data_IF_658191120415
#
_entry.id   IF_658191120415
#
_cell.length_a   1.000
_cell.length_b   1.000
_cell.length_c   1.000
_cell.angle_alpha   90.00
_cell.angle_beta   90.00
_cell.angle_gamma   90.00
#
_symmetry.space_group_name_H-M   'P 1'
#
loop_
_entity.id
_entity.type
_entity.pdbx_description
1 polymer ?
#
# COMPACT_ATOMS: atom_id res chain seq x y z
N UNK A 1 -9.56 17.85 -14.11
CA UNK A 1 -9.44 16.36 -13.68
C UNK A 1 -10.52 15.50 -14.32
N UNK A 2 -9.89 14.01 -14.22
CA UNK A 2 -10.21 13.07 -15.36
C UNK A 2 -11.45 12.13 -14.77
N UNK A 3 -12.43 11.61 -15.65
CA UNK A 3 -13.28 11.50 -15.77
C UNK A 3 -13.36 10.10 -14.83
N UNK A 4 -14.79 9.62 -13.97
CA UNK A 4 -14.35 8.60 -12.91
C UNK A 4 -14.04 7.02 -14.19
N UNK A 5 -14.72 7.22 -14.43
CA UNK A 5 -15.08 6.31 -15.78
C UNK A 5 -13.68 6.14 -16.45
N UNK A 6 -13.02 6.83 -16.68
CA UNK A 6 -11.58 7.07 -17.64
C UNK A 6 -10.74 6.27 -16.63
N UNK A 7 -10.25 6.66 -15.36
CA UNK A 7 -9.53 6.47 -14.64
C UNK A 7 -9.32 5.24 -13.76
N UNK A 8 -10.67 4.63 -13.80
CA UNK A 8 -10.89 3.33 -13.85
C UNK A 8 -10.30 2.06 -14.41
N UNK A 9 -10.96 2.66 -16.20
CA UNK A 9 -10.53 1.90 -17.12
C UNK A 9 -8.78 2.15 -17.14
N UNK A 10 -8.06 3.07 -16.79
CA UNK A 10 -6.55 3.05 -16.85
C UNK A 10 -6.19 2.29 -16.21
N UNK A 11 -6.66 2.19 -14.60
CA UNK A 11 -5.88 1.50 -13.52
C UNK A 11 -6.27 0.18 -13.57
N UNK A 12 -7.23 -0.28 -14.17
CA UNK A 12 -7.90 -1.93 -14.94
C UNK A 12 -6.64 -2.24 -15.89
N UNK A 13 -6.40 -1.52 -16.78
CA UNK A 13 -5.43 -2.08 -17.85
C UNK A 13 -4.25 -1.79 -16.95
N UNK A 14 -3.74 -1.14 -16.23
CA UNK A 14 -2.70 -0.86 -15.65
C UNK A 14 -2.10 -2.03 -14.90
N UNK A 15 -3.07 -2.65 -13.78
CA UNK A 15 -3.35 -3.65 -13.18
C UNK A 15 -3.51 -5.03 -13.97
N UNK A 16 -4.03 -5.01 -14.90
CA UNK A 16 -4.19 -6.13 -15.66
C UNK A 16 -2.50 -6.39 -16.02
N UNK A 17 -1.82 -6.04 -16.65
CA UNK A 17 -0.54 -5.77 -16.97
C UNK A 17 0.60 -6.40 -15.89
N UNK A 18 0.37 -5.48 -14.80
CA UNK A 18 1.45 -5.93 -13.69
C UNK A 18 1.62 -7.22 -12.99
N UNK A 19 -0.17 -7.73 -12.77
CA UNK A 19 -0.79 -8.86 -11.95
C UNK A 19 -0.04 -10.12 -13.26
N UNK A 20 -0.58 -9.87 -14.56
CA UNK A 20 -0.46 -10.71 -15.24
C UNK A 20 1.03 -11.28 -15.80
N UNK A 21 1.69 -10.02 -16.22
CA UNK A 21 2.91 -9.96 -17.31
C UNK A 21 3.07 -10.47 -18.11
N UNK A 22 2.07 -10.69 -18.72
CA UNK A 22 2.04 -11.60 -20.27
C UNK A 22 2.02 -10.48 -21.21
N UNK A 23 2.68 -10.79 -22.82
CA UNK A 23 2.83 -9.52 -23.63
C UNK A 23 1.57 -9.14 -24.11
N UNK A 24 -0.02 -9.97 -24.27
CA UNK A 24 -0.89 -9.68 -24.69
C UNK A 24 -1.77 -8.34 -23.35
N UNK A 25 -1.63 -8.66 -22.07
CA UNK A 25 -1.74 -8.03 -21.30
C UNK A 25 -0.87 -6.71 -21.35
N UNK A 26 0.18 -6.66 -21.50
CA UNK A 26 1.47 -5.39 -21.86
C UNK A 26 0.58 -4.41 -22.98
N UNK A 27 0.10 -5.19 -24.48
CA UNK A 27 -0.56 -4.55 -25.33
C UNK A 27 -1.72 -3.77 -25.54
N UNK A 28 -2.61 -4.87 -24.65
CA UNK A 28 -3.50 -4.63 -24.07
C UNK A 28 -3.96 -3.10 -23.48
N UNK A 29 -2.71 -2.99 -22.31
CA UNK A 29 -2.52 -1.49 -21.60
C UNK A 29 -2.22 -0.72 -22.47
N UNK A 30 -0.78 -0.80 -23.19
CA UNK A 30 -0.14 -0.15 -23.89
C UNK A 30 -1.50 0.67 -25.13
N UNK A 31 -1.76 0.15 -26.11
CA UNK A 31 -2.87 0.44 -26.85
C UNK A 31 -3.85 1.23 -26.28
N UNK A 32 -4.30 1.16 -24.95
CA UNK A 32 -5.54 1.78 -24.62
C UNK A 32 -5.11 3.12 -24.47
N UNK A 33 -3.56 3.36 -23.88
CA UNK A 33 -2.99 4.70 -23.78
C UNK A 33 -2.88 5.41 -24.78
N UNK A 34 -2.55 4.61 -25.86
CA UNK A 34 -2.48 5.42 -27.58
C UNK A 34 -3.36 6.02 -27.65
N UNK A 35 -4.36 5.10 -27.74
CA UNK A 35 -5.80 5.56 -28.65
C UNK A 35 -6.37 6.95 -27.71
N UNK A 36 -6.59 6.42 -26.04
CA UNK A 36 -6.70 7.99 -25.51
C UNK A 36 -6.05 8.60 -25.43
N UNK A 37 -4.81 8.85 -25.39
CA UNK A 37 -3.81 10.02 -25.93
C UNK A 37 -4.26 10.73 -26.98
N UNK A 38 -5.09 10.47 -27.93
CA UNK A 38 -4.83 11.10 -29.01
C UNK A 38 -6.29 11.65 -29.08
N UNK A 39 -7.14 11.49 -28.02
CA UNK A 39 -8.65 12.16 -27.56
C UNK A 39 -8.20 12.26 -26.48
N UNK A 40 -7.12 13.05 -25.91
CA UNK A 40 -7.69 14.13 -24.98
C UNK A 40 -6.42 15.41 -25.39
N UNK A 41 -6.63 16.68 -24.56
CA UNK A 41 -5.95 17.79 -24.61
C UNK A 41 -5.75 18.38 -23.23
N UNK A 42 -4.72 18.89 -22.96
CA UNK A 42 -4.61 19.58 -22.12
C UNK A 42 -3.57 18.92 -20.64
N UNK A 43 -3.62 19.24 -19.23
CA UNK A 43 -3.05 18.28 -18.43
C UNK A 43 -3.81 16.90 -18.54
N UNK A 44 -4.37 16.61 -19.36
CA UNK A 44 -5.09 15.02 -19.12
C UNK A 44 -3.76 14.58 -20.50
N UNK A 45 -3.39 15.02 -21.49
CA UNK A 45 -2.13 14.53 -22.24
C UNK A 45 -0.88 14.19 -21.55
N UNK A 46 -0.02 15.13 -20.36
CA UNK A 46 0.62 15.22 -19.79
C UNK A 46 0.90 13.55 -19.29
N UNK A 47 0.08 13.03 -17.89
CA UNK A 47 0.03 11.46 -17.38
C UNK A 47 0.39 10.39 -18.75
N UNK A 48 -0.53 10.39 -19.56
CA UNK A 48 -0.59 10.15 -21.21
C UNK A 48 0.44 9.97 -21.77
N UNK A 49 1.28 10.79 -22.15
CA UNK A 49 3.20 10.95 -22.30
C UNK A 49 3.84 10.77 -21.32
N UNK A 50 3.74 10.51 -20.17
CA UNK A 50 4.87 9.42 -19.00
C UNK A 50 4.40 7.98 -19.61
N UNK A 51 2.98 7.77 -19.55
CA UNK A 51 2.90 5.99 -19.72
C UNK A 51 3.27 5.67 -20.93
N UNK A 52 2.92 6.44 -22.13
CA UNK A 52 3.19 6.50 -23.81
C UNK A 52 5.12 6.39 -23.68
N UNK A 53 5.61 7.10 -23.21
CA UNK A 53 7.16 6.97 -23.18
C UNK A 53 7.36 6.01 -22.23
N UNK A 54 7.03 5.30 -21.38
CA UNK A 54 7.61 4.18 -20.34
C UNK A 54 7.57 2.79 -21.13
N UNK A 55 6.27 3.15 -21.59
CA UNK A 55 5.66 1.62 -22.98
C UNK A 55 7.50 1.87 -23.96
N UNK A 56 7.88 2.70 -24.40
CA UNK A 56 8.73 3.39 -25.36
C UNK A 56 10.20 2.86 -25.03
N UNK A 57 10.37 2.94 -23.90
CA UNK A 57 11.40 3.59 -23.30
C UNK A 57 11.93 1.97 -22.43
N UNK A 58 10.96 1.50 -21.74
CA UNK A 58 11.53 0.56 -20.78
C UNK A 58 11.04 -0.62 -21.33
N UNK A 59 10.06 -0.96 -22.18
CA UNK A 59 8.95 -2.43 -23.18
C UNK A 59 8.74 -3.18 -21.75
N UNK A 60 8.32 -4.26 -22.32
CA UNK A 60 7.28 -5.62 -21.52
C UNK A 60 8.42 -6.28 -21.13
N UNK A 61 9.63 -6.15 -20.99
CA UNK A 61 11.20 -7.21 -20.08
C UNK A 61 10.86 -6.42 -18.94
N UNK A 62 10.84 -5.21 -18.94
CA UNK A 62 10.82 -3.86 -17.55
C UNK A 62 9.58 -4.98 -16.69
N UNK A 63 8.48 -5.14 -17.30
CA UNK A 63 6.70 -5.48 -16.27
C UNK A 63 7.24 -6.75 -15.75
N UNK A 64 7.98 -7.58 -16.75
CA UNK A 64 8.27 -8.90 -16.38
C UNK A 64 9.45 -9.67 -15.17
N UNK A 65 10.00 -8.28 -15.29
CA UNK A 65 11.45 -7.93 -13.65
C UNK A 65 11.37 -7.43 -12.89
N UNK A 66 10.13 -6.65 -13.01
CA UNK A 66 9.90 -5.94 -11.78
C UNK A 66 9.60 -6.81 -10.62
N UNK A 67 9.85 -6.77 -9.35
CA UNK A 67 9.58 -7.69 -8.20
C UNK A 67 7.96 -8.13 -8.07
N UNK A 68 8.13 -9.19 -7.83
CA UNK A 68 6.48 -10.26 -7.35
C UNK A 68 5.53 -8.93 -6.42
N UNK A 69 4.67 -8.89 -6.22
CA UNK A 69 3.86 -8.05 -5.47
C UNK A 69 4.18 -6.73 -5.12
N UNK A 70 4.36 -5.84 -6.42
CA UNK A 70 5.40 -4.69 -5.95
C UNK A 70 4.01 -3.59 -6.20
N UNK A 71 2.78 -4.17 -6.31
CA UNK A 71 2.14 -3.30 -6.02
C UNK A 71 0.58 -3.40 -5.18
N UNK A 72 1.70 -4.31 -3.97
CA UNK A 72 0.68 -4.90 -2.91
C UNK A 72 0.77 -4.17 -1.88
N UNK A 73 0.22 -2.99 -1.86
CA UNK A 73 0.26 -2.09 -0.84
C UNK A 73 0.28 -2.42 0.81
N UNK A 74 -0.20 -3.37 1.00
CA UNK A 74 -0.07 -4.19 2.53
C UNK A 74 1.20 -4.12 2.55
N UNK A 75 2.41 -4.65 1.53
CA UNK A 75 3.22 -4.69 2.53
C UNK A 75 4.33 -3.72 2.81
N UNK A 76 4.02 -2.58 2.32
CA UNK A 76 4.48 -0.96 2.69
C UNK A 76 3.62 -0.82 3.60
N UNK A 77 2.07 -0.92 3.88
CA UNK A 77 1.67 -0.36 5.37
C UNK A 77 1.84 -1.48 6.24
N UNK A 78 2.61 -2.98 6.15
CA UNK A 78 3.03 -3.59 7.35
C UNK A 78 4.37 -2.70 8.17
N UNK A 79 5.14 -2.45 6.91
CA UNK A 79 5.91 -1.62 7.22
C UNK A 79 6.00 -0.65 7.92
N UNK A 80 5.19 0.25 7.63
CA UNK A 80 4.82 1.60 8.08
C UNK A 80 3.78 1.08 9.80
N UNK A 81 3.07 0.51 9.48
CA UNK A 81 2.71 -0.64 11.12
C UNK A 81 3.39 -0.77 11.90
N UNK A 82 4.47 -1.78 11.56
CA UNK A 82 5.55 -2.17 12.50
C UNK A 82 6.42 -1.00 12.86
N UNK A 83 7.09 0.09 12.21
CA UNK A 83 7.44 1.15 12.69
C UNK A 83 6.65 1.69 13.58
N UNK A 84 5.63 2.12 13.67
CA UNK A 84 4.56 2.94 14.52
C UNK A 84 4.59 2.73 15.70
N UNK A 85 4.28 1.41 15.67
CA UNK A 85 4.47 0.10 17.10
C UNK A 85 5.73 0.60 17.28
N UNK A 86 6.75 -0.30 17.03
CA UNK A 86 8.09 -0.33 17.78
C UNK A 86 8.35 1.09 18.09
N UNK A 87 8.17 2.14 17.75
CA UNK A 87 8.39 3.36 18.43
C UNK A 87 7.51 3.70 19.27
N UNK A 88 6.24 3.41 19.95
CA UNK A 88 5.45 3.64 21.17
C UNK A 88 5.60 2.33 21.70
N UNK A 89 6.11 1.24 21.27
CA UNK A 89 6.36 -0.18 22.20
C UNK A 89 6.68 -1.30 21.60
N UNK A 90 7.91 -1.76 21.57
CA UNK A 90 8.39 -2.84 21.34
C UNK A 90 8.02 -4.36 21.51
N UNK A 91 6.92 -4.36 21.97
CA UNK A 91 6.34 -5.21 22.16
C UNK A 91 6.98 -6.85 23.22
N UNK A 92 6.33 -7.79 23.45
CA UNK A 92 5.61 -8.55 22.52
C UNK A 92 4.82 -8.41 22.69
N UNK A 93 3.72 -8.73 21.22
CA UNK A 93 2.84 -8.29 20.54
C UNK A 93 1.57 -9.79 20.34
N UNK A 94 0.93 -9.70 20.55
CA UNK A 94 -0.33 -10.79 20.93
C UNK A 94 -1.49 -9.86 19.53
N UNK A 95 -1.32 -10.28 18.83
CA UNK A 95 -2.64 -9.33 17.69
C UNK A 95 -3.56 -10.57 17.41
N UNK A 96 -4.99 -9.67 17.54
CA UNK A 96 -6.61 -10.24 16.51
C UNK A 96 -6.10 -9.64 15.79
N UNK A 97 -6.12 -10.34 14.41
CA UNK A 97 -6.62 -9.61 12.96
C UNK A 97 -7.79 -10.49 12.44
N UNK A 98 -9.06 -9.45 11.66
CA UNK A 98 -10.48 -9.36 11.36
C UNK A 98 -9.94 -10.48 10.37
N UNK A 99 -10.53 -11.98 10.24
CA UNK A 99 -10.56 -13.08 8.95
C UNK A 99 -10.75 -12.57 7.68
N UNK A 100 -12.08 -11.88 7.56
CA UNK A 100 -12.38 -11.18 6.75
C UNK A 100 -11.27 -10.03 5.51
N UNK A 101 -10.30 -10.05 6.20
CA UNK A 101 -9.49 -8.36 5.88
C UNK A 101 -8.44 -9.10 4.74
N UNK A 102 -7.97 -8.52 3.86
CA UNK A 102 -7.02 -8.87 2.11
C UNK A 102 -5.62 -9.37 3.39
N UNK A 103 -5.21 -9.02 4.39
CA UNK A 103 -4.57 -9.75 5.42
C UNK A 103 -4.31 -10.73 5.27
N UNK A 104 -5.66 -11.05 5.73
CA UNK A 104 -5.97 -12.99 6.21
C UNK A 104 -5.77 -13.96 5.02
N UNK A 105 -5.78 -13.27 3.56
CA UNK A 105 -5.44 -13.68 2.33
C UNK A 105 -4.06 -13.88 2.48
N UNK A 106 -3.21 -13.16 3.14
CA UNK A 106 -1.47 -12.68 2.82
C UNK A 106 -1.46 -13.23 4.15
N UNK A 107 -1.69 -14.21 4.80
CA UNK A 107 -1.46 -14.62 6.39
C UNK A 107 -0.34 -14.66 6.35
N UNK A 108 0.21 -15.47 5.94
CA UNK A 108 1.84 -15.71 5.18
C UNK A 108 3.13 -14.40 5.25
N UNK A 109 2.38 -13.52 4.72
CA UNK A 109 2.91 -12.11 4.22
C UNK A 109 2.97 -11.84 5.81
N UNK A 110 2.09 -11.71 6.67
CA UNK A 110 2.50 -11.04 7.98
C UNK A 110 3.10 -12.28 8.68
N UNK A 111 2.60 -13.21 8.93
CA UNK A 111 3.39 -14.00 9.49
C UNK A 111 5.01 -14.08 9.13
N UNK A 112 5.37 -13.56 8.04
CA UNK A 112 6.97 -13.69 7.86
C UNK A 112 7.74 -12.45 8.26
N UNK A 113 6.68 -11.42 8.50
CA UNK A 113 7.34 -9.87 8.84
C UNK A 113 7.27 -9.83 9.99
N UNK A 114 5.73 -9.87 10.91
CA UNK A 114 5.84 -9.52 12.47
C UNK A 114 6.27 -10.51 12.84
N UNK A 115 7.62 -11.68 12.78
CA UNK A 115 7.41 -12.59 13.55
C UNK A 115 8.66 -12.29 14.12
N UNK A 116 8.70 -11.96 15.72
CA UNK A 116 9.65 -12.40 16.31
C UNK A 116 11.23 -12.79 16.16
N UNK A 117 11.00 -14.00 15.45
CA UNK A 117 12.00 -14.82 14.39
C UNK A 117 12.90 -13.80 13.54
N UNK A 118 12.11 -13.17 13.05
CA UNK A 118 12.93 -11.81 12.04
C UNK A 118 13.83 -11.36 12.43
N UNK A 119 15.20 -11.32 11.29
CA UNK A 119 16.88 -10.92 12.39
C UNK A 119 16.31 -9.85 12.13
N UNK A 120 17.35 -8.60 13.74
CA UNK A 120 16.94 -7.87 13.76
C UNK A 120 17.91 -6.72 12.65
N UNK A 121 17.10 -5.23 11.67
CA UNK A 121 17.83 -4.85 11.11
C UNK A 121 17.19 -3.52 11.45
N UNK A 122 17.75 -2.41 11.57
CA UNK A 122 17.23 -0.77 11.80
C UNK A 122 17.87 -0.44 10.75
N UNK A 123 17.04 0.40 9.85
CA UNK A 123 17.29 1.50 9.16
C UNK A 123 17.09 2.94 8.84
N UNK A 124 18.15 3.56 9.40
CA UNK A 124 18.05 5.07 9.80
C UNK A 124 18.23 6.30 8.75
N UNK A 125 17.56 7.26 8.96
CA UNK A 125 17.39 8.43 7.77
C UNK A 125 16.66 9.99 8.63
N UNK A 126 16.88 10.90 7.92
CA UNK A 126 16.12 12.41 8.51
C UNK A 126 14.34 11.87 8.57
N UNK A 127 14.46 11.57 9.74
CA UNK A 127 12.78 11.55 9.91
C UNK A 127 11.75 10.34 9.80
N UNK A 128 12.74 9.11 9.77
CA UNK A 128 12.20 7.53 10.13
C UNK A 128 12.82 6.90 10.49
N UNK A 129 12.81 5.94 11.00
CA UNK A 129 13.90 4.29 11.27
C UNK A 129 13.02 3.14 10.97
N UNK A 130 12.97 2.33 10.08
CA UNK A 130 12.36 1.31 10.16
C UNK A 130 13.06 0.42 10.72
N UNK A 131 12.69 -0.72 12.16
CA UNK A 131 13.05 -1.68 12.85
C UNK A 131 12.28 -2.39 12.74
N UNK A 132 13.30 -3.80 12.45
CA UNK A 132 12.73 -5.37 12.77
C UNK A 132 13.39 -6.20 13.88
N UNK A 133 12.39 -7.07 14.07
CA UNK A 133 11.58 -7.46 13.65
C UNK A 133 9.90 -6.48 14.70
N UNK A 134 9.18 -6.80 14.21
CA UNK A 134 8.09 -6.24 14.86
C UNK A 134 7.36 -6.52 16.08
N UNK A 135 8.21 -7.88 16.50
CA UNK A 135 7.87 -8.62 17.73
C UNK A 135 6.49 -8.91 17.93
N UNK A 136 5.64 -9.92 17.03
CA UNK A 136 4.29 -10.27 16.99
C UNK A 136 4.99 -11.52 17.68
N UNK A 137 4.37 -12.01 18.73
CA UNK A 137 4.60 -13.43 19.19
C UNK A 137 3.93 -14.65 19.02
N UNK A 138 2.51 -13.78 18.57
CA UNK A 138 0.61 -14.26 18.07
C UNK A 138 0.66 -13.80 17.33
N UNK A 139 -0.34 -14.07 16.62
CA UNK A 139 -1.64 -13.89 15.30
C UNK A 139 -2.49 -14.76 15.74
N UNK A 140 -3.76 -14.72 16.18
CA UNK A 140 -5.05 -15.06 15.92
C UNK A 140 -6.00 -14.40 14.65
N UNK A 141 -6.47 -15.06 13.93
CA UNK A 141 -7.56 -14.74 13.12
C UNK A 141 -9.13 -14.62 13.86
N UNK A 142 -9.82 -13.51 13.93
CA UNK A 142 -10.95 -13.75 14.68
C UNK A 142 -12.24 -13.33 13.54
N UNK A 143 -13.04 -14.08 13.80
CA UNK A 143 -14.67 -13.15 13.29
C UNK A 143 -14.67 -11.90 14.10
N UNK A 144 -15.26 -10.71 13.56
CA UNK A 144 -15.92 -9.46 13.91
C UNK A 144 -16.99 -9.21 14.42
N UNK A 145 -17.78 -10.35 14.11
CA UNK A 145 -18.78 -10.85 14.95
C UNK A 145 -19.06 -11.38 16.63
N UNK A 146 -18.30 -12.38 16.59
CA UNK A 146 -17.93 -12.75 17.82
C UNK A 146 -16.76 -12.25 18.62
N UNK A 147 -15.87 -11.27 18.35
CA UNK A 147 -14.82 -10.46 18.97
C UNK A 147 -14.89 -9.10 19.25
N UNK A 148 -15.02 -8.73 20.54
CA UNK A 148 -15.60 -7.28 20.99
C UNK A 148 -13.96 -6.40 20.45
N UNK A 149 -13.15 -6.78 20.12
CA UNK A 149 -11.95 -5.89 20.02
C UNK A 149 -11.96 -5.96 18.55
N UNK A 150 -12.25 -6.96 17.62
CA UNK A 150 -12.58 -6.23 16.59
C UNK A 150 -13.75 -5.54 15.96
N UNK A 151 -15.04 -5.42 16.95
CA UNK A 151 -16.01 -4.60 16.50
C UNK A 151 -15.48 -3.31 17.17
N UNK A 152 -14.90 -2.98 18.47
CA UNK A 152 -14.24 -2.25 18.20
C UNK A 152 -13.04 -1.20 17.12
N UNK A 153 -12.70 -1.90 16.58
CA UNK A 153 -11.53 -1.64 15.22
C UNK A 153 -12.34 -1.89 14.16
N UNK A 154 -13.25 -1.86 14.07
CA UNK A 154 -14.49 -1.60 12.99
C UNK A 154 -15.42 -0.69 13.37
N UNK A 155 -15.38 -0.01 13.99
CA UNK A 155 -16.20 1.67 14.57
C UNK A 155 -15.04 2.32 14.46
N UNK A 156 -14.35 2.42 14.83
CA UNK A 156 -13.19 3.24 14.56
C UNK A 156 -12.67 3.56 13.55
N UNK A 157 -12.64 2.39 12.44
CA UNK A 157 -12.23 2.41 11.21
C UNK A 157 -13.58 3.02 10.21
N UNK A 158 -14.33 3.01 10.85
CA UNK A 158 -15.42 3.34 9.88
C UNK A 158 -15.46 5.12 10.34
N UNK A 159 -15.10 4.97 11.47
CA UNK A 159 -15.52 6.99 11.39
C UNK A 159 -13.83 7.61 10.91
N UNK A 160 -13.02 6.49 11.16
CA UNK A 160 -11.53 7.24 10.41
C UNK A 160 -11.97 7.32 8.73
N UNK A 161 -12.76 5.85 8.30
CA UNK A 161 -13.11 6.30 6.94
C UNK A 161 -13.99 7.29 6.24
N UNK A 162 -14.85 7.67 7.54
CA UNK A 162 -16.31 8.29 7.24
C UNK A 162 -15.31 10.16 7.45
N UNK A 163 -14.17 10.46 7.86
CA UNK A 163 -13.55 11.79 7.33
C UNK A 163 -12.57 11.66 6.81
N UNK A 164 -11.87 10.28 6.16
CA UNK A 164 -10.81 10.19 5.02
C UNK A 164 -11.74 10.42 3.91
N UNK A 165 -13.03 10.57 3.51
CA UNK A 165 -13.89 9.80 2.11
C UNK A 165 -14.10 12.19 1.85
N UNK A 166 -14.05 12.52 0.98
CA UNK A 166 -13.90 14.18 0.60
C UNK A 166 -15.12 13.88 0.08
N UNK A 167 -16.01 12.91 -1.00
CA UNK A 167 -16.79 12.73 -1.98
C UNK A 167 -17.89 13.06 -1.57
N UNK A 168 -17.98 12.24 -0.01
CA UNK A 168 -19.33 12.92 0.61
C UNK A 168 -19.47 14.08 0.91
N UNK A 169 -19.94 15.02 0.41
CA UNK A 169 -20.87 16.41 1.38
C UNK A 169 -21.97 16.68 1.29
N UNK A 170 -22.87 16.07 1.29
CA UNK A 170 -24.04 16.49 2.12
C UNK A 170 -24.12 17.30 3.48
N UNK A 171 -24.88 17.95 3.96
CA UNK A 171 -25.00 18.77 5.12
C UNK A 171 -24.31 17.46 6.52
N UNK A 172 -25.13 16.69 6.48
CA UNK A 172 -24.93 15.45 7.53
C UNK A 172 -24.26 14.91 7.69
N UNK A 173 -23.59 14.17 5.68
CA UNK A 173 -21.43 14.00 5.99
C UNK A 173 -20.91 15.30 6.82
N UNK A 174 -20.93 16.35 6.59
CA UNK A 174 -20.28 17.64 6.62
C UNK A 174 -20.14 17.66 8.38
N UNK A 175 -21.67 17.87 9.29
CA UNK A 175 -21.83 17.68 10.89
C UNK A 175 -21.18 16.74 11.70
N UNK A 176 -21.50 15.01 10.46
CA UNK A 176 -20.99 14.13 11.32
C UNK A 176 -19.25 14.07 11.14
N UNK A 177 -18.67 14.57 10.04
CA UNK A 177 -17.16 14.52 10.08
C UNK A 177 -16.61 15.79 11.21
N UNK A 178 -17.35 16.65 11.17
CA UNK A 178 -16.65 17.69 12.54
C UNK A 178 -16.78 17.19 13.59
N UNK A 179 -18.22 16.74 13.87
CA UNK A 179 -18.32 15.48 15.46
C UNK A 179 -17.10 14.62 15.85
N UNK A 180 -17.10 14.25 14.75
CA UNK A 180 -16.02 12.99 14.95
C UNK A 180 -13.96 13.44 15.18
N UNK A 181 -14.46 14.71 14.56
CA UNK A 181 -12.77 15.64 14.56
C UNK A 181 -12.96 15.92 15.87
N UNK A 182 -14.00 16.46 16.59
CA UNK A 182 -14.07 17.18 17.53
C UNK A 182 -13.81 15.61 18.50
N UNK A 183 -14.18 15.18 18.81
CA UNK A 183 -14.50 13.58 19.40
C UNK A 183 -12.11 13.22 19.57
N UNK A 184 -11.61 13.67 18.36
CA UNK A 184 -10.08 13.50 18.18
C UNK A 184 -10.03 12.19 17.76
N UNK A 185 -10.87 12.10 16.32
CA UNK A 185 -10.64 10.73 15.53
C UNK A 185 -9.17 11.20 14.72
N UNK A 186 -9.06 12.08 14.33
CA UNK A 186 -7.49 12.14 13.62
C UNK A 186 -6.53 11.61 14.38
N UNK A 187 -6.71 11.84 15.75
CA UNK A 187 -5.57 10.90 16.78
C UNK A 187 -5.01 9.31 16.72
N UNK A 188 -6.61 9.38 15.64
CA UNK A 188 -6.15 7.27 15.84
C UNK A 188 -6.08 7.32 14.18
N UNK A 189 -5.66 8.13 13.57
CA UNK A 189 -4.91 8.45 11.95
C UNK A 189 -4.06 8.61 12.17
N UNK A 190 -3.35 7.58 12.38
CA UNK A 190 -1.17 7.75 11.84
C UNK A 190 -0.88 6.37 11.12
N UNK A 191 0.49 6.64 10.69
CA UNK A 191 0.88 5.66 10.13
C UNK A 191 0.25 5.28 8.47
N UNK A 192 -0.29 6.59 7.94
CA UNK A 192 -1.44 6.22 6.79
C UNK A 192 -0.05 6.44 5.38
N UNK A 193 -0.28 5.77 4.04
CA UNK A 193 0.55 5.50 3.40
C UNK A 193 -0.34 6.70 2.20
N UNK A 194 -0.06 8.24 2.39
CA UNK A 194 -0.71 9.14 1.69
C UNK A 194 0.02 9.46 0.28
N UNK A 195 -0.26 9.56 -0.97
CA UNK A 195 -0.19 9.93 -1.92
C UNK A 195 0.54 11.51 -1.60
N UNK A 196 1.90 11.81 -1.91
CA UNK A 196 2.66 12.88 -1.71
C UNK A 196 2.96 13.73 -3.23
N UNK A 197 2.94 14.96 -2.96
CA UNK A 197 3.78 15.70 -4.05
C UNK A 197 5.23 16.10 -3.97
N UNK A 198 5.42 15.88 -2.63
CA UNK A 198 6.97 15.65 -2.43
C UNK A 198 8.36 15.20 -2.81
N UNK A 199 7.90 14.29 -3.67
CA UNK A 199 8.89 13.40 -4.61
C UNK A 199 9.18 14.39 -6.24
N UNK A 200 10.55 14.66 -6.14
CA UNK A 200 11.08 15.44 -7.06
C UNK A 200 12.42 14.54 -7.80
N UNK A 201 12.68 14.05 -8.79
CA UNK A 201 13.71 13.43 -9.35
C UNK A 201 15.14 14.19 -8.23
N UNK A 202 15.50 15.41 -8.36
CA UNK A 202 16.68 16.42 -7.99
C UNK A 202 16.25 16.22 -5.95
N UNK A 203 15.02 15.73 -5.23
CA UNK A 203 14.78 15.84 -3.89
C UNK A 203 15.16 14.34 -3.32
N UNK A 204 15.24 13.37 -4.49
CA UNK A 204 15.95 12.04 -3.90
C UNK A 204 17.60 12.39 -4.57
N UNK A 205 18.14 12.91 -3.60
CA UNK A 205 19.50 13.69 -4.08
C UNK A 205 20.47 12.53 -3.07
N UNK A 206 19.35 10.85 -2.87
CA UNK A 206 19.99 9.92 -2.23
C UNK A 206 20.49 8.77 -3.15
N UNK A 207 21.43 8.77 -3.32
CA UNK A 207 22.47 7.16 -4.02
C UNK A 207 22.00 6.31 -2.44
N UNK A 208 20.64 5.93 -2.81
CA UNK A 208 20.45 4.34 -1.90
C UNK A 208 19.15 4.43 -1.08
N UNK A 209 18.30 5.52 -0.98
CA UNK A 209 16.68 5.15 -0.20
C UNK A 209 15.72 5.15 -1.01
N UNK A 210 14.36 4.81 -1.00
CA UNK A 210 13.26 5.36 -1.74
C UNK A 210 12.18 4.37 -0.80
N UNK A 211 12.17 3.86 -0.04
CA UNK A 211 11.83 2.67 0.77
C UNK A 211 11.67 0.94 0.36
N UNK A 212 12.40 1.28 -1.07
CA UNK A 212 12.22 -0.17 -1.41
C UNK A 212 13.86 -0.95 -0.79
N UNK A 213 15.04 -0.63 -0.30
CA UNK A 213 15.88 -1.34 0.43
C UNK A 213 14.97 -1.89 1.76
N UNK A 214 14.57 -1.38 2.31
CA UNK A 214 13.84 -2.04 3.43
C UNK A 214 12.93 -3.25 2.96
N UNK A 215 11.94 -3.01 1.53
CA UNK A 215 10.76 -3.81 1.23
C UNK A 215 11.99 -4.99 0.36
N UNK A 216 12.82 -4.59 0.01
CA UNK A 216 14.03 -5.39 -0.76
C UNK A 216 14.90 -6.67 0.01
N UNK A 217 15.02 -6.10 1.44
CA UNK A 217 15.94 -7.17 2.18
C UNK A 217 15.13 -7.50 3.15
N UNK A 218 14.11 -7.22 2.83
CA UNK A 218 12.53 -8.34 3.24
C UNK A 218 12.15 -9.30 2.55
N UNK A 219 12.39 -8.62 1.38
CA UNK A 219 11.93 -9.76 -0.01
C UNK A 219 12.84 -10.78 0.25
N UNK A 220 14.48 -10.26 0.40
CA UNK A 220 15.17 -11.01 0.12
C UNK A 220 15.32 -12.32 1.40
N UNK A 221 14.93 -11.91 2.65
CA UNK A 221 15.23 -12.67 3.54
C UNK A 221 13.61 -13.73 3.51
N UNK A 222 12.87 -12.79 2.56
CA UNK A 222 11.85 -13.86 2.56
C UNK A 222 12.01 -15.12 1.52
N UNK A 223 12.55 -14.98 0.67
CA UNK A 223 12.93 -15.97 -0.87
C UNK A 223 14.01 -17.59 0.36
N UNK A 224 14.86 -16.94 1.46
CA UNK A 224 14.94 -17.82 2.10
C UNK A 224 13.67 -18.31 2.52
N UNK A 225 12.79 -18.53 3.20
CA UNK A 225 11.85 -18.92 3.84
C UNK A 225 10.85 -19.41 2.97
N UNK A 226 10.40 -20.08 1.93
CA UNK A 226 10.08 -20.00 0.88
C UNK A 226 9.36 -21.07 1.09
N UNK A 227 8.31 -22.22 1.29
CA UNK A 227 8.14 -23.49 0.99
C UNK A 227 8.40 -23.67 -0.36
N UNK A 228 9.21 -24.99 -0.74
CA UNK A 228 9.53 -25.23 -2.15
C UNK A 228 8.15 -25.76 -2.54
N UNK A 229 7.35 -24.79 -3.45
CA UNK A 229 6.25 -26.03 -4.03
C UNK A 229 6.72 -27.64 -4.19
N UNK A 230 5.77 -28.51 -3.88
CA UNK A 230 5.71 -29.89 -4.29
C UNK A 230 5.58 -29.93 -5.70
#
# INVERSE_FOLDING_TARGET
FWSPAFRRKLLLHFQRMFRARTIERYDECRSFIEKEKQRVDGDREEILRYFSLSFMLLGHEHVTNVPERVLDIALTGLVQIGHTWNERHKGPWTVVHDQSSNMAKQKWIWDAYSAATLPEARFENPGTVAEFPMNVVQTRFGDSVQEKQLQICDVLAGACAAVLRPDRNSPDDVAYREKLLEAGIDSLIFAGLWPSTDVTPESLGRKGWDGNVALEWLTEKMHARRPIKP
#
